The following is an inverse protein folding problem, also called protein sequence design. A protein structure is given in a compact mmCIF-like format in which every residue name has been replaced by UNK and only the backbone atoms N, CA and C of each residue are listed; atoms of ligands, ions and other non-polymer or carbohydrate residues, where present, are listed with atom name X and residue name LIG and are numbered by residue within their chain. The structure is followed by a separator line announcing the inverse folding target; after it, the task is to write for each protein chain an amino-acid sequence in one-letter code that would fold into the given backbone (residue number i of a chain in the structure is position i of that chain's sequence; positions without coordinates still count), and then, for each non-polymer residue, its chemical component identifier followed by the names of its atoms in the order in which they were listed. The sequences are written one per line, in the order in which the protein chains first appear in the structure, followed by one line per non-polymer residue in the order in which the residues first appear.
data_IF_152776254127
#
_entry.id   IF_152776254127
#
_cell.length_a   1.000
_cell.length_b   1.000
_cell.length_c   1.000
_cell.angle_alpha   90.00
_cell.angle_beta   90.00
_cell.angle_gamma   90.00
#
_symmetry.space_group_name_H-M   'P 1'
#
loop_
_entity.id
_entity.type
_entity.pdbx_description
1 polymer ?
#
# COMPACT_ATOMS: atom_id res chain seq x y z
N UNK A 1 35.38 -55.24 37.08
CA UNK A 1 35.10 -53.59 37.61
C UNK A 1 35.50 -52.73 36.97
N UNK A 2 33.96 -52.49 35.83
CA UNK A 2 34.56 -51.21 34.34
C UNK A 2 33.56 -50.31 34.66
N UNK A 3 33.51 -49.60 34.90
CA UNK A 3 32.51 -48.30 35.05
C UNK A 3 31.90 -47.85 33.82
N UNK A 4 30.57 -47.85 34.51
CA UNK A 4 29.77 -47.23 33.22
C UNK A 4 29.84 -45.67 33.37
N UNK A 5 29.63 -44.90 32.18
CA UNK A 5 29.64 -43.48 32.67
C UNK A 5 27.94 -43.97 31.73
N UNK A 6 27.26 -42.93 32.34
CA UNK A 6 26.04 -42.14 31.80
C UNK A 6 26.44 -40.74 31.71
N UNK A 7 26.13 -40.51 30.21
CA UNK A 7 26.44 -39.17 29.90
C UNK A 7 24.75 -38.78 29.19
N UNK A 8 23.94 -38.10 30.25
CA UNK A 8 22.61 -37.80 29.97
C UNK A 8 22.54 -36.33 29.04
N UNK A 9 22.27 -36.73 27.72
CA UNK A 9 21.71 -35.76 26.81
C UNK A 9 20.44 -35.19 27.47
N UNK A 10 20.97 -33.64 27.57
CA UNK A 10 19.74 -32.93 28.06
C UNK A 10 19.14 -32.08 26.49
N UNK A 11 17.77 -32.65 25.83
CA UNK A 11 17.56 -31.97 24.64
C UNK A 11 16.90 -30.53 24.98
N UNK A 12 17.24 -29.60 24.82
CA UNK A 12 16.71 -28.30 25.17
C UNK A 12 16.32 -27.69 23.78
N UNK A 13 14.87 -28.03 23.87
CA UNK A 13 13.94 -28.35 23.11
C UNK A 13 14.00 -26.50 22.93
N UNK A 14 14.66 -25.76 21.98
CA UNK A 14 14.26 -23.80 22.14
C UNK A 14 13.39 -23.94 20.96
N UNK A 15 12.12 -23.32 21.32
CA UNK A 15 11.02 -22.56 20.78
C UNK A 15 11.63 -21.79 19.46
N UNK A 16 11.19 -22.49 17.76
CA UNK A 16 11.22 -22.16 16.73
C UNK A 16 10.37 -20.94 16.92
N UNK A 17 11.29 -19.50 16.85
CA UNK A 17 10.36 -18.28 17.09
C UNK A 17 10.28 -17.70 15.82
N UNK A 18 9.33 -17.70 15.49
CA UNK A 18 8.32 -17.23 14.59
C UNK A 18 8.72 -15.84 14.23
N UNK A 19 9.36 -15.28 13.15
CA UNK A 19 9.73 -13.70 12.94
C UNK A 19 8.81 -13.51 11.96
N UNK A 20 7.79 -12.68 13.92
CA UNK A 20 6.94 -11.88 13.70
C UNK A 20 7.22 -10.30 12.94
N UNK A 21 7.17 -9.80 11.83
CA UNK A 21 7.68 -8.67 11.86
C UNK A 21 7.59 -7.90 12.65
N UNK A 22 8.46 -7.26 13.94
CA UNK A 22 8.31 -6.10 14.85
C UNK A 22 7.39 -4.76 14.04
N UNK A 23 6.19 -4.65 14.61
CA UNK A 23 5.50 -3.25 14.47
C UNK A 23 6.65 -2.16 14.48
N UNK A 24 7.45 -2.06 13.60
CA UNK A 24 8.03 -0.78 13.90
C UNK A 24 6.93 0.72 14.59
N UNK A 25 7.23 0.75 15.89
CA UNK A 25 6.35 1.71 15.87
C UNK A 25 7.10 3.24 15.70
N UNK A 26 6.84 3.75 14.41
CA UNK A 26 7.84 5.08 14.03
C UNK A 26 7.13 6.23 15.15
N UNK A 27 7.26 5.95 16.34
CA UNK A 27 7.18 7.55 16.94
C UNK A 27 7.62 7.95 16.36
N UNK A 28 6.79 9.10 15.99
CA UNK A 28 6.61 10.84 15.02
C UNK A 28 7.77 11.28 15.89
N UNK A 29 9.20 11.86 16.07
CA UNK A 29 9.90 12.70 16.60
C UNK A 29 9.30 14.02 16.25
N UNK A 30 8.45 14.37 17.13
CA UNK A 30 8.07 15.93 17.55
C UNK A 30 9.62 16.35 18.06
N UNK A 31 10.08 17.46 17.16
CA UNK A 31 11.61 17.81 17.16
C UNK A 31 11.72 19.26 16.46
N UNK A 32 11.20 19.89 15.82
CA UNK A 32 12.22 21.26 15.47
C UNK A 32 11.32 22.15 16.18
N UNK A 33 11.85 22.78 17.35
CA UNK A 33 11.55 24.00 18.21
C UNK A 33 11.80 25.53 17.04
N UNK A 34 11.16 25.88 16.65
CA UNK A 34 11.15 27.23 16.65
C UNK A 34 10.70 28.50 18.17
N UNK A 35 11.75 28.81 18.52
CA UNK A 35 11.04 29.04 19.86
C UNK A 35 11.14 31.12 19.63
N UNK A 36 10.02 31.78 19.25
CA UNK A 36 10.29 33.15 19.26
C UNK A 36 8.77 33.00 19.99
N UNK A 37 8.96 33.53 21.62
CA UNK A 37 8.82 34.84 22.52
C UNK A 37 7.44 35.83 21.85
N UNK A 38 6.89 36.27 22.63
CA UNK A 38 6.22 36.72 23.62
C UNK A 38 4.76 37.17 23.90
N UNK A 39 4.05 36.69 24.65
CA UNK A 39 3.04 37.77 25.28
C UNK A 39 2.53 39.43 24.52
N UNK A 40 0.83 39.79 24.94
CA UNK A 40 -0.22 39.64 26.04
C UNK A 40 -1.30 38.85 26.14
N UNK A 41 -1.63 38.45 26.95
CA UNK A 41 -3.02 38.70 28.36
C UNK A 41 -3.82 39.83 27.77
N UNK A 42 -5.50 39.51 27.05
CA UNK A 42 -6.67 40.64 27.65
C UNK A 42 -7.70 39.85 28.25
N UNK A 43 -8.49 40.12 28.92
CA UNK A 43 -9.19 39.87 29.55
C UNK A 43 -11.02 39.12 29.45
N UNK A 44 -11.19 38.20 29.77
CA UNK A 44 -12.66 38.32 30.87
C UNK A 44 -13.29 39.16 30.10
N UNK A 45 -14.40 38.36 29.97
CA UNK A 45 -15.75 39.04 29.91
C UNK A 45 -16.69 37.56 29.82
N UNK A 46 -17.76 37.41 30.74
CA UNK A 46 -18.14 36.55 31.30
C UNK A 46 -20.19 37.16 30.82
N UNK A 47 -20.76 36.79 30.67
CA UNK A 47 -21.97 37.13 30.75
C UNK A 47 -22.97 36.34 29.84
N UNK A 48 -24.39 36.03 29.84
CA UNK A 48 -24.94 35.29 30.24
C UNK A 48 -25.94 34.72 28.98
N UNK A 49 -26.53 32.94 29.58
CA UNK A 49 -28.17 32.29 29.26
C UNK A 49 -28.85 33.17 28.25
N UNK A 50 -29.75 32.18 27.46
CA UNK A 50 -31.33 32.22 27.33
C UNK A 50 -31.62 32.95 26.41
N UNK A 51 -31.81 32.08 25.46
CA UNK A 51 -33.28 32.16 24.60
C UNK A 51 -33.38 31.58 22.78
N UNK A 52 -32.85 30.10 23.10
CA UNK A 52 -33.21 29.30 21.82
C UNK A 52 -34.07 28.37 22.13
N UNK A 53 -35.54 28.37 22.70
CA UNK A 53 -35.99 27.22 23.31
C UNK A 53 -37.17 27.07 21.92
N UNK A 54 -37.52 28.74 20.90
CA UNK A 54 -39.14 28.93 20.62
C UNK A 54 -39.22 28.60 19.33
N UNK A 55 -38.22 28.25 18.54
CA UNK A 55 -37.82 27.99 17.30
C UNK A 55 -38.08 26.75 16.36
N UNK A 56 -38.10 26.33 17.27
CA UNK A 56 -38.23 24.40 16.54
C UNK A 56 -39.76 23.96 15.95
N UNK A 57 -40.56 24.78 16.30
CA UNK A 57 -42.40 24.33 15.91
C UNK A 57 -42.33 24.78 14.82
N UNK A 58 -42.21 25.68 14.02
CA UNK A 58 -42.83 26.05 12.69
C UNK A 58 -42.09 25.98 11.81
N UNK A 59 -41.10 25.24 11.53
CA UNK A 59 -40.20 24.58 10.51
C UNK A 59 -40.64 23.18 9.93
N UNK A 60 -41.34 22.50 10.86
CA UNK A 60 -41.22 21.20 10.74
C UNK A 60 -42.73 20.61 10.00
N UNK A 61 -43.43 21.65 9.23
CA UNK A 61 -45.01 21.46 8.60
C UNK A 61 -44.40 21.78 7.23
N UNK A 62 -44.06 23.10 6.90
CA UNK A 62 -43.30 23.69 5.51
C UNK A 62 -42.80 22.75 4.73
N UNK A 63 -41.83 21.35 5.37
CA UNK A 63 -40.73 20.22 4.61
C UNK A 63 -41.45 19.41 4.14
N UNK A 64 -42.54 19.00 4.33
CA UNK A 64 -43.24 17.62 4.33
C UNK A 64 -44.10 18.19 2.50
N UNK A 65 -44.50 18.95 2.05
CA UNK A 65 -45.16 19.32 1.02
C UNK A 65 -43.63 19.52 -0.44
N UNK A 66 -42.79 19.75 0.44
CA UNK A 66 -41.44 20.14 -0.70
C UNK A 66 -40.95 18.94 -0.92
N UNK A 67 -41.47 17.78 -0.59
CA UNK A 67 -40.43 16.05 -0.91
C UNK A 67 -41.44 15.28 -1.78
N UNK A 68 -42.52 15.48 -2.07
CA UNK A 68 -43.12 14.69 -2.60
C UNK A 68 -42.98 15.10 -4.50
N UNK A 69 -42.65 15.69 -4.60
CA UNK A 69 -42.92 16.71 -6.44
C UNK A 69 -41.23 16.40 -7.12
N UNK A 70 -40.40 16.04 -5.90
CA UNK A 70 -38.58 15.84 -6.61
C UNK A 70 -38.29 14.40 -6.79
N UNK A 71 -38.97 13.39 -6.44
CA UNK A 71 -39.11 11.91 -6.51
C UNK A 71 -39.43 11.14 -7.84
N UNK A 72 -39.75 11.67 -8.93
CA UNK A 72 -40.55 11.44 -10.19
C UNK A 72 -39.64 12.18 -11.04
N UNK A 73 -38.41 13.03 -11.16
CA UNK A 73 -37.29 12.82 -12.29
C UNK A 73 -36.18 12.57 -11.82
N UNK A 74 -36.11 12.08 -10.40
CA UNK A 74 -34.31 11.26 -10.36
C UNK A 74 -34.90 9.83 -11.27
N UNK A 75 -34.75 9.82 -12.49
CA UNK A 75 -34.01 8.41 -12.98
C UNK A 75 -32.87 8.81 -13.15
N UNK A 76 -32.39 9.00 -12.24
CA UNK A 76 -30.66 8.92 -12.16
C UNK A 76 -30.37 7.62 -13.20
N UNK A 77 -29.52 8.08 -14.06
CA UNK A 77 -29.10 7.19 -15.35
C UNK A 77 -28.17 6.41 -13.85
N UNK A 78 -28.42 4.97 -13.15
CA UNK A 78 -27.46 4.64 -12.42
C UNK A 78 -26.36 4.15 -13.47
N UNK A 79 -25.02 5.29 -13.48
CA UNK A 79 -23.94 5.36 -13.06
C UNK A 79 -22.99 4.03 -13.04
N UNK A 80 -23.31 2.92 -13.80
CA UNK A 80 -22.68 1.12 -13.21
C UNK A 80 -21.67 1.97 -12.35
N UNK A 81 -21.28 1.81 -11.15
CA UNK A 81 -20.74 2.73 -10.28
C UNK A 81 -19.47 1.27 -10.56
N UNK A 82 -18.09 1.90 -10.78
CA UNK A 82 -17.34 1.32 -11.32
C UNK A 82 -16.95 0.28 -10.34
N UNK A 83 -17.06 -1.25 -10.68
CA UNK A 83 -16.63 -2.35 -10.02
C UNK A 83 -15.23 -2.07 -9.28
N UNK A 84 -15.22 -1.41 -8.27
CA UNK A 84 -13.75 -0.76 -8.21
C UNK A 84 -13.18 -2.28 -6.97
N UNK A 85 -11.61 -2.26 -7.59
CA UNK A 85 -11.26 -3.23 -6.80
C UNK A 85 -11.33 -2.94 -5.18
N UNK A 86 -11.81 -4.15 -4.78
CA UNK A 86 -12.08 -4.42 -2.85
C UNK A 86 -11.12 -3.37 -2.23
N UNK A 87 -9.83 -3.14 -2.56
CA UNK A 87 -8.85 -2.81 -2.62
C UNK A 87 -8.81 -1.36 -2.39
N UNK A 88 -8.91 -1.16 -3.27
CA UNK A 88 -9.01 0.61 -3.35
C UNK A 88 -10.26 0.93 -2.81
N UNK A 89 -10.92 0.37 -2.02
CA UNK A 89 -12.52 0.74 -1.12
C UNK A 89 -11.64 1.09 0.27
N UNK A 90 -10.65 0.10 0.67
CA UNK A 90 -10.17 -0.03 2.26
C UNK A 90 -9.87 1.13 2.93
N UNK A 91 -10.10 1.84 4.22
CA UNK A 91 -10.15 3.07 4.58
C UNK A 91 -8.65 3.08 4.93
N UNK A 92 -7.89 1.98 5.14
CA UNK A 92 -6.53 2.65 5.26
C UNK A 92 -5.77 3.47 4.09
N UNK A 93 -6.19 2.89 2.96
CA UNK A 93 -6.05 2.79 1.63
C UNK A 93 -5.90 4.05 1.26
N UNK A 94 -7.38 4.95 1.81
CA UNK A 94 -7.51 6.13 1.37
C UNK A 94 -7.22 7.20 2.24
N UNK A 95 -6.76 6.68 3.57
CA UNK A 95 -5.81 7.72 4.74
C UNK A 95 -4.67 7.74 4.05
N UNK A 96 -4.16 6.42 3.31
CA UNK A 96 -2.36 6.96 2.97
C UNK A 96 -2.30 7.59 1.49
N UNK A 97 -3.36 7.30 0.88
CA UNK A 97 -3.68 8.36 -0.73
C UNK A 97 -4.09 9.88 0.26
N UNK A 98 -5.09 9.80 0.92
CA UNK A 98 -5.15 11.17 1.10
C UNK A 98 -3.95 12.05 2.00
N UNK A 99 -3.10 10.89 2.90
CA UNK A 99 -1.67 11.68 3.40
C UNK A 99 -0.94 11.94 2.53
N UNK A 100 -0.59 10.90 1.10
CA UNK A 100 0.25 11.04 0.05
C UNK A 100 -0.21 12.19 -1.19
N UNK A 101 -1.55 12.63 -1.17
CA UNK A 101 -2.02 13.90 -1.28
C UNK A 101 -1.29 15.70 -0.66
N UNK A 102 -2.03 15.52 0.37
CA UNK A 102 -2.07 16.35 1.15
C UNK A 102 -0.19 16.74 1.50
N UNK A 103 0.97 15.56 1.45
CA UNK A 103 2.32 15.92 1.42
C UNK A 103 2.91 16.72 -0.03
N UNK A 104 1.66 15.89 -0.95
CA UNK A 104 2.68 17.09 -2.37
C UNK A 104 1.31 18.13 -2.51
N UNK A 105 0.79 18.17 -2.00
CA UNK A 105 0.23 19.34 -2.36
C UNK A 105 0.01 20.38 -1.52
N UNK A 106 1.68 20.57 -0.48
CA UNK A 106 2.27 21.58 0.57
C UNK A 106 2.43 22.88 -0.48
N UNK A 107 2.95 22.70 -1.23
CA UNK A 107 3.97 24.12 -2.06
C UNK A 107 2.67 24.85 -2.69
N UNK A 108 1.61 24.49 -2.42
CA UNK A 108 0.58 25.03 -3.83
C UNK A 108 -0.94 25.19 -2.75
N UNK A 109 -1.77 26.45 -2.71
CA UNK A 109 -2.62 26.36 -2.81
C UNK A 109 -3.96 25.82 -3.32
N UNK A 110 -3.59 25.82 -4.69
CA UNK A 110 -4.54 25.78 -5.57
C UNK A 110 -5.83 24.39 -5.42
N UNK A 111 -5.12 23.45 -4.54
CA UNK A 111 -5.98 22.20 -4.73
C UNK A 111 -5.29 21.18 -5.49
N UNK A 112 -4.83 21.91 -6.30
CA UNK A 112 -4.14 20.27 -7.65
C UNK A 112 -2.90 19.77 -7.42
N UNK A 113 -2.59 18.95 -8.17
CA UNK A 113 -0.76 18.55 -7.94
C UNK A 113 -0.52 18.74 -9.24
N UNK A 114 0.41 19.11 -9.44
CA UNK A 114 1.30 19.10 -10.83
C UNK A 114 2.13 17.45 -11.13
N UNK A 115 2.37 17.63 -12.55
CA UNK A 115 3.23 16.41 -12.69
C UNK A 115 4.37 16.13 -12.30
N UNK A 116 5.27 16.63 -11.59
CA UNK A 116 7.21 16.85 -10.36
C UNK A 116 6.27 16.17 -9.08
N UNK A 117 5.27 16.91 -8.51
CA UNK A 117 4.60 16.42 -7.51
C UNK A 117 3.96 15.44 -7.39
N UNK A 118 2.86 15.02 -8.41
CA UNK A 118 2.42 13.15 -8.61
C UNK A 118 3.45 12.39 -8.76
N UNK A 119 4.83 12.55 -9.33
CA UNK A 119 5.46 11.55 -8.96
C UNK A 119 6.40 11.66 -7.85
N UNK A 120 6.50 12.32 -6.78
CA UNK A 120 6.56 12.53 -5.82
C UNK A 120 5.69 11.44 -5.19
N UNK A 121 4.71 11.62 -5.36
CA UNK A 121 3.35 11.17 -4.07
C UNK A 121 3.34 9.87 -4.56
N UNK A 122 3.48 9.44 -5.96
CA UNK A 122 3.64 7.74 -6.05
C UNK A 122 4.67 7.33 -5.06
N UNK A 123 5.99 7.87 -5.45
CA UNK A 123 7.10 6.90 -4.92
C UNK A 123 6.51 7.23 -3.24
N UNK A 124 6.21 8.05 -3.10
CA UNK A 124 6.06 7.90 -1.41
C UNK A 124 4.91 7.42 -0.90
N UNK A 125 3.97 6.55 -1.86
CA UNK A 125 3.21 5.61 -1.56
C UNK A 125 3.53 4.33 -1.75
N UNK A 126 4.75 4.22 -2.80
CA UNK A 126 5.43 3.16 -2.84
C UNK A 126 6.47 2.14 -2.12
N UNK A 127 6.67 3.39 -1.68
CA UNK A 127 7.62 3.28 -0.08
C UNK A 127 7.08 2.89 0.80
N UNK A 128 6.19 3.47 1.34
CA UNK A 128 4.98 2.74 2.62
C UNK A 128 4.62 1.43 2.03
N UNK A 129 3.92 1.38 1.09
CA UNK A 129 3.63 0.24 0.76
C UNK A 129 4.98 -0.89 0.51
N UNK A 130 6.23 -0.70 0.21
CA UNK A 130 7.48 -1.20 0.62
C UNK A 130 8.13 -1.58 2.03
N UNK A 131 7.41 -0.52 2.54
CA UNK A 131 7.01 -1.13 4.22
C UNK A 131 6.65 -3.07 4.52
N UNK A 132 5.25 -3.02 3.83
CA UNK A 132 4.71 -3.58 4.08
C UNK A 132 4.95 -4.93 3.37
N UNK A 133 4.82 -4.85 1.49
CA UNK A 133 5.07 -5.89 1.18
C UNK A 133 6.40 -6.54 0.66
N UNK A 134 7.49 -5.83 1.25
CA UNK A 134 9.28 -5.75 1.28
C UNK A 134 9.72 -5.50 -0.23
N UNK A 135 10.79 -6.00 -0.48
CA UNK A 135 11.65 -5.52 -1.62
C UNK A 135 10.85 -5.67 -2.56
N UNK A 136 9.84 -6.55 -2.91
CA UNK A 136 9.17 -6.74 -4.50
C UNK A 136 8.20 -5.49 -4.57
N UNK A 137 7.82 -4.47 -4.11
CA UNK A 137 7.38 -3.49 -3.92
C UNK A 137 8.22 -2.06 -4.45
N UNK A 138 9.60 -2.44 -4.34
CA UNK A 138 10.31 -1.06 -4.16
C UNK A 138 10.68 -1.00 -6.24
N UNK A 139 9.73 -1.29 -6.77
CA UNK A 139 9.72 -0.51 -8.51
C UNK A 139 9.01 0.18 -8.58
N UNK A 140 9.49 1.46 -8.46
CA UNK A 140 8.18 2.44 -8.65
C UNK A 140 8.33 2.44 -10.35
N UNK A 141 7.16 3.18 -11.02
CA UNK A 141 7.17 3.56 -12.32
C UNK A 141 8.08 4.82 -12.65
N UNK A 142 8.41 4.32 -13.97
CA UNK A 142 9.42 5.58 -14.56
C UNK A 142 8.46 6.63 -14.93
N UNK A 143 9.98 7.45 -14.52
CA UNK A 143 8.74 9.14 -14.92
C UNK A 143 8.09 8.95 -16.43
N UNK A 144 8.45 8.79 -17.43
CA UNK A 144 7.78 8.65 -18.61
C UNK A 144 6.48 7.99 -18.46
N UNK A 145 5.86 6.92 -17.61
CA UNK A 145 4.80 5.99 -17.36
C UNK A 145 4.06 6.83 -16.68
N UNK A 146 4.67 7.19 -14.96
CA UNK A 146 3.65 8.72 -14.68
C UNK A 146 3.62 10.11 -15.71
N UNK A 147 4.38 10.10 -16.65
CA UNK A 147 3.58 11.52 -17.77
C UNK A 147 2.65 10.95 -18.41
N UNK A 148 2.53 9.37 -19.03
CA UNK A 148 1.79 9.04 -19.67
C UNK A 148 0.38 8.90 -18.48
N UNK A 149 0.16 8.73 -17.12
CA UNK A 149 -1.08 8.80 -16.22
C UNK A 149 -1.41 9.75 -15.97
N UNK A 150 -0.59 10.50 -16.13
CA UNK A 150 -1.20 12.05 -15.61
C UNK A 150 -2.01 12.36 -17.10
N UNK A 151 -1.68 12.07 -17.80
CA UNK A 151 -2.54 12.81 -19.29
C UNK A 151 -3.25 12.19 -19.52
N UNK A 152 -3.71 11.03 -18.66
CA UNK A 152 -4.59 9.87 -19.20
C UNK A 152 -5.85 10.05 -18.09
N UNK A 153 -4.79 10.99 -16.97
CA UNK A 153 -5.95 10.38 -15.94
C UNK A 153 -6.49 11.88 -15.74
N UNK A 154 -6.15 12.92 -16.04
CA UNK A 154 -6.24 14.52 -16.21
C UNK A 154 -7.34 14.70 -17.47
N UNK A 155 -9.11 14.31 -16.67
CA UNK A 155 -10.26 14.22 -17.99
C UNK A 155 -10.26 15.51 -18.43
N UNK A 156 -10.27 16.85 -17.61
CA UNK A 156 -10.72 18.10 -17.70
C UNK A 156 -9.66 18.81 -17.82
N UNK A 157 -8.21 18.45 -17.85
CA UNK A 157 -7.33 19.30 -19.01
C UNK A 157 -6.98 20.64 -18.60
N UNK A 158 -7.37 20.63 -17.08
CA UNK A 158 -7.03 21.75 -16.23
C UNK A 158 -5.14 21.62 -15.94
N UNK A 159 -4.29 20.44 -16.49
CA UNK A 159 -2.78 20.70 -16.09
C UNK A 159 -2.70 20.50 -14.69
N UNK A 160 -3.35 20.35 -13.76
CA UNK A 160 -3.54 19.99 -12.22
C UNK A 160 -4.33 18.71 -12.36
N UNK A 161 -3.70 17.97 -11.22
CA UNK A 161 -4.55 16.14 -10.61
C UNK A 161 -5.73 16.57 -9.48
N UNK A 162 -6.40 16.63 -9.42
CA UNK A 162 -7.59 16.86 -8.50
C UNK A 162 -7.13 15.48 -7.36
N UNK A 163 -7.88 15.70 -6.27
CA UNK A 163 -7.62 14.25 -5.17
C UNK A 163 -8.42 13.13 -5.69
N UNK A 164 -9.63 12.99 -6.60
CA UNK A 164 -9.98 11.86 -7.06
C UNK A 164 -9.44 11.47 -8.28
N UNK A 165 -8.98 12.51 -9.10
CA UNK A 165 -7.85 12.11 -9.99
C UNK A 165 -7.00 11.30 -9.46
N UNK A 166 -6.37 11.98 -8.62
CA UNK A 166 -5.13 11.18 -7.78
C UNK A 166 -5.13 9.72 -7.32
N UNK A 167 -6.59 9.56 -6.65
CA UNK A 167 -6.61 8.26 -6.05
C UNK A 167 -6.73 7.60 -7.28
N UNK A 168 -7.55 7.53 -8.40
CA UNK A 168 -7.51 6.91 -9.67
C UNK A 168 -6.25 6.31 -10.01
N UNK A 169 -5.61 7.59 -9.88
CA UNK A 169 -3.75 7.00 -10.75
C UNK A 169 -3.07 6.13 -9.38
N UNK A 170 -3.18 6.09 -8.16
CA UNK A 170 -2.47 5.44 -7.27
C UNK A 170 -3.28 4.25 -7.22
N UNK A 171 -4.75 4.20 -7.81
CA UNK A 171 -5.63 2.72 -7.53
C UNK A 171 -4.78 1.99 -8.57
N UNK A 172 -4.66 2.75 -10.02
CA UNK A 172 -4.08 1.82 -11.26
C UNK A 172 -2.53 1.76 -10.86
N UNK A 173 -1.74 2.20 -10.57
CA UNK A 173 0.10 1.70 -10.12
C UNK A 173 -0.47 0.86 -8.74
N UNK A 174 -1.58 0.77 -7.72
CA UNK A 174 -1.33 -0.41 -6.73
C UNK A 174 -1.88 -1.58 -7.34
N UNK A 175 -2.96 -1.59 -8.09
CA UNK A 175 -3.18 -2.85 -9.13
C UNK A 175 -2.06 -3.61 -9.70
N UNK A 176 -1.26 -2.75 -10.73
CA UNK A 176 -0.17 -3.42 -10.94
C UNK A 176 0.83 -3.95 -10.15
N UNK A 177 0.90 -3.27 -9.03
CA UNK A 177 1.85 -3.49 -8.07
C UNK A 177 1.11 -4.75 -7.27
N UNK A 178 0.35 -5.23 -7.26
CA UNK A 178 -0.34 -5.94 -6.11
C UNK A 178 -0.53 -7.27 -7.38
N UNK A 179 -0.51 -6.89 -8.65
CA UNK A 179 -0.60 -8.19 -9.32
C UNK A 179 1.24 -9.07 -9.00
N UNK A 180 2.26 -7.95 -9.05
CA UNK A 180 3.39 -8.26 -9.43
C UNK A 180 3.69 -9.23 -7.86
N UNK A 181 3.49 -8.98 -6.77
CA UNK A 181 3.35 -9.40 -5.65
C UNK A 181 2.51 -10.67 -5.54
N UNK A 182 1.44 -10.88 -5.73
CA UNK A 182 0.73 -11.82 -5.91
C UNK A 182 1.59 -13.18 -6.87
N UNK A 183 1.68 -12.88 -7.74
CA UNK A 183 2.77 -13.41 -8.63
C UNK A 183 3.64 -14.04 -7.70
N UNK A 184 4.11 -12.95 -7.03
CA UNK A 184 5.69 -13.28 -6.35
C UNK A 184 5.63 -14.66 -5.57
N UNK A 185 4.39 -14.20 -4.54
CA UNK A 185 4.06 -14.54 -3.57
C UNK A 185 3.41 -16.32 -4.17
N UNK A 186 2.95 -16.45 -5.22
CA UNK A 186 2.41 -17.63 -5.68
C UNK A 186 3.46 -18.34 -6.20
N UNK A 187 4.89 -17.97 -7.00
CA UNK A 187 5.71 -18.77 -7.38
C UNK A 187 6.61 -18.93 -6.19
N UNK A 188 6.90 -18.24 -5.29
CA UNK A 188 7.56 -18.98 -4.03
C UNK A 188 6.82 -19.85 -3.40
N UNK A 189 5.33 -19.84 -3.07
CA UNK A 189 4.80 -20.86 -2.12
C UNK A 189 4.76 -22.05 -3.23
N UNK A 190 5.03 -22.24 -4.78
CA UNK A 190 4.52 -23.26 -5.42
C UNK A 190 5.54 -23.77 -5.84
N UNK A 191 6.70 -22.98 -6.99
CA UNK A 191 7.84 -23.72 -7.30
C UNK A 191 9.20 -23.86 -6.49
N UNK A 192 8.97 -23.02 -5.49
CA UNK A 192 10.06 -23.45 -4.51
C UNK A 192 10.28 -24.54 -4.02
N UNK A 193 8.64 -25.58 -3.08
CA UNK A 193 9.03 -26.84 -2.75
C UNK A 193 8.63 -27.73 -3.70
N UNK A 194 8.54 -27.39 -4.63
CA UNK A 194 8.45 -28.35 -6.29
C UNK A 194 9.77 -29.05 -6.51
N UNK A 195 10.85 -27.70 -6.59
CA UNK A 195 11.94 -27.52 -6.98
C UNK A 195 12.46 -28.13 -5.78
N UNK A 196 12.70 -27.83 -4.66
CA UNK A 196 13.12 -28.95 -3.63
C UNK A 196 13.25 -30.05 -3.64
N UNK A 197 12.04 -30.68 -3.82
CA UNK A 197 11.41 -31.86 -4.32
C UNK A 197 12.64 -32.52 -5.28
N UNK A 198 12.87 -31.85 -6.39
CA UNK A 198 13.47 -32.66 -7.62
C UNK A 198 14.44 -32.88 -7.28
N UNK A 199 14.89 -31.93 -6.18
CA UNK A 199 16.69 -32.29 -6.22
C UNK A 199 17.02 -32.98 -5.11
N UNK A 200 15.83 -33.88 -4.56
CA UNK A 200 16.10 -34.45 -3.47
C UNK A 200 15.62 -36.21 -3.64
N UNK A 201 14.94 -36.40 -4.88
CA UNK A 201 15.39 -37.37 -5.70
C UNK A 201 16.04 -37.33 -6.81
N UNK A 202 16.80 -36.41 -7.43
CA UNK A 202 17.98 -36.76 -8.25
C UNK A 202 19.33 -36.96 -7.23
N UNK A 203 19.17 -36.55 -5.79
CA UNK A 203 20.19 -36.77 -5.44
C UNK A 203 20.13 -38.11 -4.54
N UNK A 204 19.05 -38.89 -4.06
CA UNK A 204 18.81 -39.70 -3.49
C UNK A 204 19.34 -39.93 -2.38
N UNK A 205 19.01 -38.50 -1.66
CA UNK A 205 19.34 -38.50 -0.25
C UNK A 205 18.47 -39.50 0.57
N UNK A 206 18.90 -40.41 1.68
CA UNK A 206 18.72 -40.95 2.59
C UNK A 206 17.29 -40.47 3.60
N UNK A 207 16.17 -40.65 3.17
CA UNK A 207 15.17 -39.71 3.65
C UNK A 207 14.67 -40.02 5.59
N UNK A 208 14.96 -38.81 5.93
CA UNK A 208 14.81 -39.14 7.36
C UNK A 208 16.00 -38.48 8.08
N UNK A 209 17.05 -38.04 7.59
CA UNK A 209 18.77 -37.98 7.71
C UNK A 209 18.36 -36.19 8.55
N UNK A 210 19.06 -35.69 9.63
CA UNK A 210 19.31 -34.38 9.75
C UNK A 210 19.78 -33.71 8.88
N UNK A 211 20.76 -34.08 7.52
CA UNK A 211 21.43 -33.93 6.39
C UNK A 211 20.31 -33.28 4.73
N UNK A 212 19.16 -34.24 5.42
CA UNK A 212 18.16 -33.63 4.15
C UNK A 212 17.46 -32.54 4.73
N UNK A 213 17.27 -32.18 5.82
CA UNK A 213 16.75 -31.03 6.27
C UNK A 213 17.57 -29.93 6.04
N UNK A 214 19.00 -29.84 6.49
CA UNK A 214 19.98 -28.96 6.27
C UNK A 214 20.06 -28.45 4.42
N UNK A 215 20.13 -29.57 3.84
CA UNK A 215 19.62 -29.22 2.52
C UNK A 215 19.12 -28.61 1.56
N UNK A 216 17.65 -29.22 2.11
CA UNK A 216 16.96 -28.55 1.72
C UNK A 216 16.64 -27.16 2.28
N UNK A 217 16.96 -26.48 3.54
CA UNK A 217 17.33 -25.12 3.59
C UNK A 217 18.33 -24.19 2.68
N UNK A 218 19.48 -25.19 2.67
CA UNK A 218 20.12 -23.79 2.01
C UNK A 218 20.20 -24.19 0.45
N UNK A 219 19.58 -25.19 0.19
CA UNK A 219 18.74 -25.38 -1.58
C UNK A 219 17.90 -24.19 -1.51
N UNK A 220 16.54 -24.06 -0.91
CA UNK A 220 15.89 -23.13 -0.58
C UNK A 220 16.36 -21.75 -0.39
N UNK A 221 16.84 -21.27 0.62
CA UNK A 221 18.17 -20.33 0.49
C UNK A 221 18.46 -19.74 -0.81
N UNK A 222 19.36 -20.38 -1.22
CA UNK A 222 20.23 -19.87 -2.34
C UNK A 222 19.14 -19.76 -3.83
N UNK A 223 18.47 -20.72 -3.78
CA UNK A 223 17.10 -20.28 -5.15
C UNK A 223 16.29 -19.32 -4.50
N UNK A 224 16.22 -18.90 -3.20
CA UNK A 224 15.55 -17.48 -2.70
C UNK A 224 16.23 -16.39 -3.24
N UNK A 225 17.42 -16.44 -3.23
CA UNK A 225 18.29 -15.17 -3.02
C UNK A 225 19.54 -14.88 -4.24
N UNK A 226 19.08 -16.17 -5.17
CA UNK A 226 20.10 -16.23 -6.51
C UNK A 226 18.81 -16.35 -7.82
N UNK A 227 18.05 -17.60 -7.82
CA UNK A 227 17.19 -17.63 -8.98
C UNK A 227 15.85 -16.49 -8.83
N UNK A 228 15.36 -15.82 -7.89
CA UNK A 228 14.82 -14.77 -7.81
C UNK A 228 14.57 -13.58 -8.45
N UNK A 229 16.09 -12.86 -7.84
CA UNK A 229 16.37 -11.59 -8.26
C UNK A 229 16.76 -11.44 -10.21
N UNK A 230 16.92 -12.83 -10.60
CA UNK A 230 17.59 -13.10 -11.48
C UNK A 230 15.99 -13.04 -12.83
N UNK A 231 15.31 -14.43 -12.30
CA UNK A 231 13.76 -14.20 -12.69
C UNK A 231 13.31 -12.76 -13.15
N UNK A 232 13.26 -12.28 -12.03
CA UNK A 232 12.74 -11.00 -12.19
C UNK A 232 13.28 -9.87 -12.59
N UNK A 233 14.46 -9.89 -12.83
CA UNK A 233 15.05 -8.98 -13.98
C UNK A 233 14.87 -9.32 -15.45
N UNK A 234 14.71 -10.67 -16.06
CA UNK A 234 14.02 -11.01 -16.85
C UNK A 234 12.70 -10.56 -17.08
N UNK A 235 11.57 -11.02 -16.09
CA UNK A 235 10.51 -10.39 -16.22
C UNK A 235 9.99 -9.05 -16.50
N UNK A 236 11.30 -8.24 -15.98
CA UNK A 236 10.94 -5.99 -15.27
C UNK A 236 11.13 -6.19 -16.76
N UNK A 237 12.76 -6.41 -17.69
CA UNK A 237 12.82 -6.47 -19.08
C UNK A 237 11.55 -6.90 -19.75
N UNK A 238 11.13 -7.78 -19.91
CA UNK A 238 9.87 -7.90 -20.91
C UNK A 238 8.91 -7.28 -20.65
N UNK A 239 8.64 -5.84 -19.55
CA UNK A 239 7.36 -5.83 -19.67
C UNK A 239 7.85 -4.20 -20.18
N UNK A 240 9.30 -3.70 -19.65
CA UNK A 240 9.22 -2.27 -20.54
C UNK A 240 9.03 -2.85 -22.03
N UNK A 241 9.47 -3.95 -22.66
CA UNK A 241 9.37 -4.15 -23.94
C UNK A 241 8.06 -3.72 -24.83
N UNK A 242 7.11 -4.59 -24.00
CA UNK A 242 5.85 -4.19 -24.31
C UNK A 242 5.21 -3.09 -24.36
N UNK A 243 5.62 -2.43 -23.23
CA UNK A 243 5.02 -0.65 -22.94
C UNK A 243 5.66 -0.11 -24.78
N UNK A 244 6.79 -0.50 -24.92
CA UNK A 244 7.32 0.40 -26.04
C UNK A 244 6.67 0.02 -27.39
N UNK A 245 6.16 -1.32 -27.66
CA UNK A 245 5.91 -1.85 -28.79
C UNK A 245 4.62 -1.35 -28.75
N UNK A 246 3.87 -0.76 -28.52
CA UNK A 246 1.97 -0.50 -28.56
C UNK A 246 1.93 0.81 -28.97
N UNK A 247 2.66 1.52 -29.55
CA UNK A 247 2.97 2.76 -30.05
C UNK A 247 3.33 3.09 -32.02
N UNK A 248 3.22 2.01 -32.82
CA UNK A 248 3.48 2.26 -33.94
C UNK A 248 2.61 1.74 -34.80
N UNK A 249 1.30 1.73 -34.00
CA UNK A 249 0.43 1.07 -35.01
C UNK A 249 -0.65 2.33 -35.29
#
# INVERSE_FOLDING_TARGET
QTRKEKEAGEKVSAPLLLFLPHTINITTSHGLGLKQAQHPKHTRGAEPRQDKANKQASKKERKREKMSSEESAAKTQEEEAPKGNMLTRSKQFKKLVDWAFSVCNSGQQDGEVGKSELYAGLLLVHVNLAKYAGPAACYPPTRSVVDKLFEASDKDKSGGIDKEEFLDIVAACCTNLMGRILTYYAILILLVPYVAQQFIDIFKIETGSYAETAAEQVISMSFFFLAIPMLWNAIDQKSHDVAGSTKED
#
